data_IF_459655523233
#
_entry.id   IF_459655523233
#
_cell.length_a   1.000
_cell.length_b   1.000
_cell.length_c   1.000
_cell.angle_alpha   90.00
_cell.angle_beta   90.00
_cell.angle_gamma   90.00
#
_symmetry.space_group_name_H-M   'P 1'
#
loop_
_entity.id
_entity.type
_entity.pdbx_description
1 polymer ?
#
# COMPACT_ATOMS: atom_id res chain seq x y z
N UNK A 1 4.47 34.33 41.98
CA UNK A 1 5.56 33.92 41.02
C UNK A 1 5.60 32.94 40.72
N UNK A 2 5.03 31.93 39.61
CA UNK A 2 5.26 30.39 39.80
C UNK A 2 4.38 29.87 38.31
N UNK A 3 4.41 30.08 37.32
CA UNK A 3 3.74 29.36 35.79
C UNK A 3 4.84 30.24 34.43
N UNK A 4 5.95 30.65 34.22
CA UNK A 4 6.40 30.74 33.04
C UNK A 4 6.81 29.45 32.53
N UNK A 5 7.16 28.75 33.11
CA UNK A 5 7.68 26.94 32.50
C UNK A 5 6.55 26.20 31.76
N UNK A 6 5.23 26.15 31.94
CA UNK A 6 4.38 25.43 31.28
C UNK A 6 4.09 25.56 30.05
N UNK A 7 4.19 27.17 29.76
CA UNK A 7 4.16 27.76 28.64
C UNK A 7 5.52 27.59 27.85
N UNK A 8 6.49 27.47 28.40
CA UNK A 8 7.43 27.39 27.10
C UNK A 8 7.83 25.73 26.86
N UNK A 9 7.34 24.49 27.78
CA UNK A 9 6.92 22.87 27.19
C UNK A 9 6.06 23.22 26.34
N UNK A 10 5.09 23.99 26.31
CA UNK A 10 4.07 23.87 25.13
C UNK A 10 4.50 24.23 23.70
N UNK A 11 5.47 24.92 23.58
CA UNK A 11 6.57 25.82 22.74
C UNK A 11 7.56 25.00 22.07
N UNK A 12 7.71 24.13 23.22
CA UNK A 12 8.86 23.20 22.45
C UNK A 12 8.52 21.83 22.55
N UNK A 13 7.58 21.55 22.90
CA UNK A 13 6.52 20.05 22.54
C UNK A 13 6.71 19.73 20.95
N UNK A 14 6.35 20.20 20.32
CA UNK A 14 6.22 20.03 18.48
C UNK A 14 7.84 19.79 17.84
N UNK A 15 8.36 20.33 18.56
CA UNK A 15 9.97 19.72 18.58
C UNK A 15 10.50 18.08 18.88
N UNK A 16 10.25 17.57 20.05
CA UNK A 16 10.13 15.87 20.13
C UNK A 16 9.28 14.92 19.25
N UNK A 17 8.08 15.42 18.94
CA UNK A 17 7.19 14.72 18.41
C UNK A 17 7.44 14.19 16.93
N UNK A 18 8.13 14.63 16.27
CA UNK A 18 7.95 14.56 14.92
C UNK A 18 9.52 12.88 15.31
N UNK A 19 9.81 12.48 16.23
CA UNK A 19 10.61 11.44 16.13
C UNK A 19 9.75 9.70 16.23
N UNK A 20 8.41 9.80 16.12
CA UNK A 20 7.30 8.69 15.76
C UNK A 20 7.77 8.63 14.06
N UNK A 21 8.42 8.51 13.94
CA UNK A 21 8.94 7.41 12.59
C UNK A 21 8.42 6.25 12.79
N UNK A 22 7.00 6.00 13.29
CA UNK A 22 6.28 4.50 13.26
C UNK A 22 7.05 3.92 11.48
N UNK A 23 7.74 2.81 12.78
CA UNK A 23 8.16 1.52 11.90
C UNK A 23 6.81 0.60 11.68
N UNK A 24 6.31 1.45 10.70
CA UNK A 24 5.35 0.33 9.99
C UNK A 24 5.78 -0.72 9.52
N UNK A 25 5.68 -2.25 10.19
CA UNK A 25 6.34 -2.85 9.44
C UNK A 25 5.68 -3.24 8.13
N UNK A 26 6.97 -3.97 7.27
CA UNK A 26 6.37 -4.09 5.42
C UNK A 26 5.23 -4.92 5.42
N UNK A 27 4.06 -3.86 5.15
CA UNK A 27 2.88 -4.78 4.60
C UNK A 27 3.06 -4.46 3.24
N UNK A 28 2.35 -5.56 2.37
CA UNK A 28 2.15 -5.33 1.19
C UNK A 28 0.53 -5.91 0.65
N UNK A 29 0.46 -5.48 -0.31
CA UNK A 29 -1.30 -5.66 -0.67
C UNK A 29 -1.09 -6.67 -1.32
N UNK A 30 -1.38 -7.91 -1.48
CA UNK A 30 -1.83 -9.37 -2.05
C UNK A 30 -3.29 -9.39 -2.48
N UNK A 31 -3.36 -10.31 -3.58
CA UNK A 31 -4.55 -10.58 -4.36
C UNK A 31 -4.96 -11.61 -3.22
N UNK A 32 -6.45 -11.93 -2.97
CA UNK A 32 -7.01 -13.09 -2.05
C UNK A 32 -6.99 -14.40 -2.73
N UNK A 33 -6.97 -15.50 -2.73
CA UNK A 33 -6.89 -17.06 -3.13
C UNK A 33 -8.29 -17.16 -3.46
N UNK A 34 -9.52 -16.94 -3.01
CA UNK A 34 -10.76 -16.84 -3.15
C UNK A 34 -11.07 -16.03 -4.20
N UNK A 35 -10.74 -15.07 -4.32
CA UNK A 35 -11.05 -13.93 -5.47
C UNK A 35 -11.19 -14.78 -7.06
N UNK A 36 -12.76 -14.11 -7.79
CA UNK A 36 -12.80 -15.00 -8.74
C UNK A 36 -11.67 -14.26 -10.02
N UNK A 37 -11.33 -15.31 -11.05
CA UNK A 37 -10.11 -14.75 -12.50
C UNK A 37 -11.29 -13.17 -13.09
N UNK A 38 -12.43 -13.00 -13.18
CA UNK A 38 -12.73 -11.93 -13.55
C UNK A 38 -13.28 -10.52 -12.54
N UNK A 39 -13.26 -11.13 -11.16
CA UNK A 39 -12.90 -9.97 -10.38
C UNK A 39 -11.37 -9.60 -10.31
N UNK A 40 -10.41 -10.14 -10.31
CA UNK A 40 -9.15 -9.60 -10.43
C UNK A 40 -8.87 -9.47 -11.55
N UNK A 41 -9.07 -9.47 -12.56
CA UNK A 41 -9.31 -9.18 -13.99
C UNK A 41 -9.13 -7.62 -13.78
N UNK A 42 -10.60 -7.33 -13.54
CA UNK A 42 -11.30 -6.48 -13.62
C UNK A 42 -10.41 -4.89 -12.75
N UNK A 43 -10.25 -5.43 -11.28
CA UNK A 43 -9.42 -4.97 -10.52
C UNK A 43 -8.09 -4.45 -10.85
N UNK A 44 -7.44 -5.36 -11.33
CA UNK A 44 -5.94 -5.35 -12.27
C UNK A 44 -6.14 -4.15 -12.84
N UNK A 45 -7.33 -4.09 -14.16
CA UNK A 45 -6.91 -3.20 -14.92
C UNK A 45 -7.46 -1.91 -14.41
N UNK A 46 -7.42 -1.83 -12.95
CA UNK A 46 -8.25 -0.53 -12.77
C UNK A 46 -6.92 -0.60 -11.65
N UNK A 47 -5.92 -1.16 -10.92
CA UNK A 47 -4.87 -0.51 -10.51
C UNK A 47 -3.75 -0.32 -11.69
N UNK A 48 -3.91 -0.60 -13.17
CA UNK A 48 -2.73 -0.28 -14.41
C UNK A 48 -3.28 0.91 -14.51
N UNK A 49 -5.06 1.13 -14.65
CA UNK A 49 -4.91 2.37 -14.96
C UNK A 49 -4.91 3.35 -13.74
N UNK A 50 -5.06 3.54 -12.65
CA UNK A 50 -5.07 3.88 -11.80
C UNK A 50 -3.77 4.94 -11.07
N UNK A 51 -2.46 4.38 -11.43
CA UNK A 51 -1.41 4.48 -11.21
C UNK A 51 -0.48 3.34 -10.29
N UNK A 52 -1.08 1.98 -10.58
CA UNK A 52 -0.11 0.59 -10.21
C UNK A 52 1.13 1.17 -11.38
N UNK A 53 2.41 0.25 -10.98
CA UNK A 53 3.58 0.22 -11.98
C UNK A 53 2.89 -0.83 -12.79
N UNK A 54 2.81 -1.59 -14.06
CA UNK A 54 2.36 -2.68 -14.63
C UNK A 54 3.39 -3.04 -15.70
N UNK A 55 4.20 -2.36 -15.53
CA UNK A 55 5.42 -2.69 -16.96
C UNK A 55 6.30 -4.10 -16.46
N UNK A 56 6.62 -4.38 -15.12
CA UNK A 56 7.07 -5.40 -14.83
C UNK A 56 6.47 -7.17 -14.94
N UNK A 57 4.89 -6.88 -15.30
CA UNK A 57 4.02 -8.32 -15.59
C UNK A 57 3.17 -8.12 -16.84
N UNK A 58 3.92 -7.15 -17.64
CA UNK A 58 3.58 -7.09 -19.41
C UNK A 58 4.93 -8.73 -19.83
N UNK A 59 4.08 -8.61 -20.71
CA UNK A 59 4.83 -10.20 -21.55
C UNK A 59 6.34 -10.43 -21.62
N UNK A 60 7.12 -9.06 -21.50
CA UNK A 60 8.53 -8.99 -21.98
C UNK A 60 8.85 -8.42 -20.33
N UNK A 61 8.06 -8.27 -19.68
CA UNK A 61 8.44 -7.91 -18.24
C UNK A 61 9.19 -9.04 -16.66
N UNK A 62 10.04 -7.73 -16.24
CA UNK A 62 10.58 -9.49 -14.82
C UNK A 62 9.53 -10.01 -14.21
N UNK A 63 8.70 -9.46 -13.70
CA UNK A 63 7.61 -10.31 -12.90
C UNK A 63 6.48 -10.90 -14.16
N UNK A 64 6.62 -10.97 -15.42
CA UNK A 64 5.74 -11.42 -15.80
C UNK A 64 5.53 -13.61 -15.52
N UNK A 65 6.42 -13.77 -14.93
CA UNK A 65 6.48 -15.52 -14.49
C UNK A 65 5.96 -15.59 -12.76
N UNK A 66 5.11 -16.52 -12.20
CA UNK A 66 3.95 -17.00 -13.28
C UNK A 66 2.96 -16.17 -13.61
N UNK A 67 2.61 -16.59 -15.36
CA UNK A 67 1.82 -16.32 -16.16
C UNK A 67 0.45 -16.71 -15.23
N UNK A 68 0.15 -15.75 -14.09
CA UNK A 68 -1.34 -16.10 -13.71
C UNK A 68 -2.01 -14.54 -13.12
N UNK A 69 -3.27 -14.84 -13.54
CA UNK A 69 -4.40 -13.82 -13.19
C UNK A 69 -3.98 -13.08 -11.62
N UNK A 70 -3.63 -14.28 -10.68
CA UNK A 70 -3.64 -13.92 -9.42
C UNK A 70 -1.91 -13.08 -9.19
N UNK A 71 -1.23 -13.53 -9.82
CA UNK A 71 0.31 -13.10 -9.53
C UNK A 71 0.26 -11.63 -9.95
N UNK A 72 -0.36 -11.56 -11.25
CA UNK A 72 -0.38 -10.19 -11.92
C UNK A 72 -0.95 -9.39 -11.01
N UNK A 73 -1.99 -9.57 -10.53
CA UNK A 73 -3.06 -8.90 -9.43
C UNK A 73 -2.28 -8.21 -8.37
N UNK A 74 -1.72 -9.07 -7.44
CA UNK A 74 -0.77 -9.42 -6.63
C UNK A 74 0.18 -8.14 -6.88
N UNK A 75 0.92 -8.15 -7.90
CA UNK A 75 1.78 -7.43 -8.25
C UNK A 75 1.27 -6.06 -8.31
N UNK A 76 0.41 -5.73 -8.97
CA UNK A 76 -0.32 -4.29 -9.46
C UNK A 76 -0.51 -3.55 -8.08
N UNK A 77 -1.55 -4.61 -7.52
CA UNK A 77 -1.91 -4.18 -6.61
C UNK A 77 -1.15 -3.75 -5.43
N UNK A 78 0.06 -4.19 -4.81
CA UNK A 78 1.18 -4.09 -4.49
C UNK A 78 1.51 -2.69 -4.55
N UNK A 79 1.94 -2.24 -6.08
CA UNK A 79 2.72 -1.23 -6.72
C UNK A 79 1.57 -0.21 -6.61
N UNK A 80 -0.13 -0.37 -6.95
CA UNK A 80 -0.44 0.63 -6.34
C UNK A 80 -0.57 0.99 -4.64
N UNK A 81 -0.67 0.44 -4.01
CA UNK A 81 -0.80 0.48 -2.53
C UNK A 81 0.31 1.18 -2.02
N UNK A 82 1.87 0.26 -2.55
CA UNK A 82 2.98 1.34 -1.86
C UNK A 82 2.84 3.04 -2.88
N UNK A 83 2.37 3.22 -3.43
CA UNK A 83 2.54 4.05 -4.67
C UNK A 83 1.46 5.44 -3.90
N UNK A 84 0.59 4.85 -3.38
CA UNK A 84 -0.66 5.59 -2.42
C UNK A 84 -0.34 5.41 -1.15
N UNK A 85 1.69 5.76 -0.83
CA UNK A 85 1.57 5.68 0.80
C UNK A 85 1.00 4.83 1.63
N UNK A 86 0.85 3.40 0.96
CA UNK A 86 0.00 2.75 2.10
C UNK A 86 -1.16 3.12 2.79
N UNK A 87 -2.15 4.24 1.81
CA UNK A 87 -3.62 4.86 2.87
C UNK A 87 -4.40 3.84 3.07
N UNK A 88 -5.03 4.01 4.25
CA UNK A 88 -6.01 3.57 4.43
C UNK A 88 -7.09 3.23 2.91
N UNK A 89 -7.68 2.07 2.72
CA UNK A 89 -8.18 2.04 1.69
C UNK A 89 -7.65 1.68 0.61
N UNK A 90 -6.32 2.08 -0.17
CA UNK A 90 -5.66 1.52 -1.07
C UNK A 90 -5.39 -0.03 -1.20
N UNK A 91 -5.88 -0.56 -0.60
CA UNK A 91 -6.00 -1.85 -0.77
C UNK A 91 -7.28 -2.91 -0.66
N UNK A 92 -8.17 -2.00 -1.41
CA UNK A 92 -9.40 -2.59 -1.29
C UNK A 92 -9.42 -3.40 -2.59
N UNK A 93 -9.65 -3.01 -3.73
CA UNK A 93 -9.80 -3.85 -5.15
C UNK A 93 -11.32 -4.35 -5.31
N UNK A 94 -12.27 -3.63 -4.65
CA UNK A 94 -13.30 -4.07 -4.65
C UNK A 94 -13.63 -5.49 -3.89
N UNK A 95 -12.55 -5.69 -2.42
CA UNK A 95 -12.54 -6.59 -1.60
C UNK A 95 -11.78 -7.97 -2.21
N UNK A 96 -10.74 -7.93 -3.37
CA UNK A 96 -10.09 -8.60 -4.33
C UNK A 96 -8.85 -8.94 -3.51
N UNK A 97 -8.69 -7.96 -3.09
CA UNK A 97 -7.30 -7.85 -2.30
C UNK A 97 -7.40 -8.17 -0.29
N UNK A 98 -6.23 -8.48 0.30
CA UNK A 98 -5.57 -8.20 1.49
C UNK A 98 -4.22 -7.74 1.80
N UNK A 99 -4.32 -7.00 3.05
CA UNK A 99 -3.02 -6.43 3.37
C UNK A 99 -2.29 -7.29 4.29
N UNK A 100 -1.21 -8.33 3.19
CA UNK A 100 0.01 -8.93 3.67
C UNK A 100 0.98 -8.61 5.22
N UNK A 101 1.00 -8.86 5.93
CA UNK A 101 2.13 -8.38 6.96
C UNK A 101 3.37 -9.42 7.08
N UNK A 102 4.65 -9.52 7.14
CA UNK A 102 5.61 -10.51 7.67
C UNK A 102 5.64 -10.49 8.70
#
# INVERSE_FOLDING_TARGET
>A
MAMPVLKLVLLFLPLLINVFSFVQGQTWCVARSDASSQALQNALDYACASGADCTPIQSNGLCFLPNTIQAHASYAYNSYYQRRAKAPGSCDFAGTATVAKT
#
